data_IF_808612887085
#
_entry.id   IF_808612887085
#
_cell.length_a   1.000
_cell.length_b   1.000
_cell.length_c   1.000
_cell.angle_alpha   90.00
_cell.angle_beta   90.00
_cell.angle_gamma   90.00
#
_symmetry.space_group_name_H-M   'P 1'
#
loop_
_entity.id
_entity.type
_entity.pdbx_description
1 polymer ?
#
# COMPACT_ATOMS: atom_id res chain seq x y z
N UNK A 1 1.88 20.76 23.07
CA UNK A 1 1.56 21.64 22.04
C UNK A 1 1.01 20.29 21.13
N UNK A 2 -0.37 20.69 20.67
CA UNK A 2 -0.61 19.99 19.13
C UNK A 2 0.49 20.84 17.85
N UNK A 3 1.30 20.32 17.72
CA UNK A 3 2.39 20.87 16.09
C UNK A 3 0.72 21.14 14.98
N UNK A 4 0.70 22.58 15.24
CA UNK A 4 -0.07 22.67 14.12
C UNK A 4 0.65 23.21 12.89
N UNK A 5 0.32 21.81 11.73
CA UNK A 5 0.17 22.42 10.37
C UNK A 5 0.91 23.31 9.52
N UNK A 6 2.15 23.17 8.66
CA UNK A 6 2.12 23.78 7.56
C UNK A 6 0.52 23.80 6.80
N UNK A 7 0.44 25.05 6.81
CA UNK A 7 -1.72 25.10 6.26
C UNK A 7 -2.30 24.54 6.64
N UNK A 8 -2.40 24.41 8.00
CA UNK A 8 -4.12 24.21 8.63
C UNK A 8 -4.60 22.23 8.01
N UNK A 9 -3.67 21.41 7.90
CA UNK A 9 -3.44 20.22 7.79
C UNK A 9 -2.39 19.59 9.16
N UNK A 10 -2.81 18.60 9.72
CA UNK A 10 -2.19 18.19 10.89
C UNK A 10 -0.97 17.79 10.35
N UNK A 11 0.27 17.46 11.28
CA UNK A 11 1.07 17.38 11.10
C UNK A 11 1.40 15.82 10.54
N UNK A 12 0.06 15.07 11.63
CA UNK A 12 0.00 13.98 11.52
C UNK A 12 -0.35 13.25 10.10
N UNK A 13 -0.99 13.68 9.55
CA UNK A 13 -1.97 13.68 8.26
C UNK A 13 -0.45 13.63 7.35
N UNK A 14 -0.03 14.79 7.50
CA UNK A 14 1.23 14.97 6.14
C UNK A 14 2.47 13.89 6.41
N UNK A 15 2.79 13.70 7.97
CA UNK A 15 3.31 12.19 7.98
C UNK A 15 2.97 11.09 7.36
N UNK A 16 1.51 10.93 7.43
CA UNK A 16 0.91 9.65 7.11
C UNK A 16 1.37 9.35 5.44
N UNK A 17 1.32 10.59 4.78
CA UNK A 17 1.07 10.86 3.57
C UNK A 17 3.33 10.61 3.32
N UNK A 18 3.92 11.27 3.50
CA UNK A 18 4.98 11.13 3.70
C UNK A 18 5.40 9.71 3.63
N UNK A 19 4.91 8.81 4.48
CA UNK A 19 5.44 7.75 4.93
C UNK A 19 4.74 6.44 3.68
N UNK A 20 3.59 6.99 3.60
CA UNK A 20 2.49 6.41 2.15
C UNK A 20 3.50 6.52 0.79
N UNK A 21 4.07 7.60 0.78
CA UNK A 21 4.85 8.25 -0.60
C UNK A 21 5.90 7.31 -0.39
N UNK A 22 6.64 7.53 0.44
CA UNK A 22 7.73 6.76 0.89
C UNK A 22 8.03 5.01 0.66
N UNK A 23 6.75 4.56 1.42
CA UNK A 23 6.54 3.13 1.26
C UNK A 23 6.67 2.52 0.01
N UNK A 24 5.74 3.09 -1.04
CA UNK A 24 5.46 2.77 -2.45
C UNK A 24 6.20 3.19 -3.23
N UNK A 25 7.48 3.85 -3.41
CA UNK A 25 8.87 4.49 -3.82
C UNK A 25 9.43 2.99 -3.26
N UNK A 26 9.79 2.90 -2.37
CA UNK A 26 10.31 1.78 -2.03
C UNK A 26 10.56 0.26 -2.51
N UNK A 27 9.07 0.19 -2.75
CA UNK A 27 8.68 -0.88 -3.67
C UNK A 27 8.80 -1.08 -4.85
N UNK A 28 8.79 0.17 -5.38
CA UNK A 28 8.74 0.58 -6.89
C UNK A 28 10.34 0.42 -7.38
N UNK A 29 11.14 0.98 -6.16
CA UNK A 29 12.63 0.74 -6.23
C UNK A 29 13.02 -0.57 -6.29
N UNK A 30 12.36 -1.10 -5.76
CA UNK A 30 13.08 -2.80 -5.61
C UNK A 30 12.55 -3.47 -6.57
N UNK A 31 11.08 -3.30 -7.17
CA UNK A 31 10.73 -4.14 -8.00
C UNK A 31 11.66 -3.50 -9.66
N UNK A 32 12.06 -2.29 -9.49
CA UNK A 32 13.03 -1.76 -10.71
C UNK A 32 14.42 -2.24 -10.75
N UNK A 33 14.61 -2.74 -9.77
CA UNK A 33 16.36 -3.43 -9.26
C UNK A 33 16.00 -5.12 -9.52
N UNK A 34 15.15 -5.41 -9.10
CA UNK A 34 15.44 -6.74 -9.12
C UNK A 34 14.48 -7.57 -10.21
N UNK A 35 13.51 -6.78 -10.66
CA UNK A 35 12.37 -7.70 -12.15
C UNK A 35 13.35 -7.29 -13.22
N UNK A 36 13.70 -8.24 -13.68
CA UNK A 36 14.27 -8.54 -15.28
C UNK A 36 13.45 -9.29 -15.98
N UNK A 37 14.19 -8.96 -17.53
CA UNK A 37 13.26 -9.52 -18.65
C UNK A 37 11.73 -9.34 -18.74
N UNK A 38 11.14 -10.42 -19.16
CA UNK A 38 9.78 -9.58 -19.74
C UNK A 38 8.06 -9.75 -18.84
N UNK A 39 8.92 -10.03 -17.56
CA UNK A 39 7.53 -9.48 -16.56
C UNK A 39 7.86 -8.37 -15.84
N UNK A 40 8.91 -7.29 -16.25
CA UNK A 40 9.50 -6.34 -15.33
C UNK A 40 8.30 -4.83 -15.96
N UNK A 41 7.62 -5.02 -17.06
CA UNK A 41 6.74 -4.39 -17.23
C UNK A 41 5.38 -4.30 -16.91
N UNK A 42 4.79 -5.33 -16.57
CA UNK A 42 3.88 -6.04 -15.80
C UNK A 42 3.76 -5.91 -14.78
N UNK A 43 4.89 -6.13 -14.38
CA UNK A 43 5.39 -6.01 -13.03
C UNK A 43 4.99 -4.44 -12.45
N UNK A 44 5.51 -3.36 -12.91
CA UNK A 44 5.64 -1.87 -12.96
C UNK A 44 4.76 -1.47 -13.02
N UNK A 45 3.86 -1.59 -13.96
CA UNK A 45 2.76 -1.54 -14.60
C UNK A 45 1.51 -1.56 -13.04
N UNK A 46 1.48 -2.87 -12.78
CA UNK A 46 0.62 -3.30 -11.63
C UNK A 46 0.80 -2.39 -10.48
N UNK A 47 1.98 -2.34 -9.86
CA UNK A 47 2.50 -1.83 -8.82
C UNK A 47 1.64 0.06 -9.19
N UNK A 48 1.71 0.40 -10.19
CA UNK A 48 1.47 1.73 -10.60
C UNK A 48 -0.05 1.82 -10.52
N UNK A 49 -0.55 1.25 -10.98
CA UNK A 49 -2.20 1.11 -11.33
C UNK A 49 -2.90 0.97 -9.92
N UNK A 50 -1.62 -0.24 -8.57
CA UNK A 50 -2.56 -0.33 -7.49
C UNK A 50 -2.75 0.91 -6.58
N UNK A 51 -2.05 2.28 -6.99
CA UNK A 51 -2.35 3.24 -6.46
C UNK A 51 -3.94 4.01 -6.62
N UNK A 52 -3.99 3.88 -8.12
CA UNK A 52 -4.79 4.42 -8.95
C UNK A 52 -5.99 3.69 -8.00
N UNK A 53 -6.06 2.24 -8.43
CA UNK A 53 -6.98 1.41 -7.58
C UNK A 53 -8.05 1.71 -6.77
N UNK A 54 -6.93 1.84 -5.63
CA UNK A 54 -7.04 2.45 -4.26
C UNK A 54 -8.08 3.61 -4.18
N UNK A 55 -7.11 4.58 -4.77
CA UNK A 55 -8.20 5.73 -5.00
C UNK A 55 -9.47 5.37 -4.80
N UNK A 56 -9.45 5.33 -5.88
CA UNK A 56 -10.85 4.45 -6.81
C UNK A 56 -11.88 3.85 -5.91
N UNK A 57 -11.60 2.87 -5.07
CA UNK A 57 -11.98 1.83 -4.55
C UNK A 57 -12.74 2.55 -3.18
N UNK A 58 -11.55 3.55 -2.97
CA UNK A 58 -12.04 3.78 -1.16
C UNK A 58 -13.08 5.44 -1.58
N UNK A 59 -13.04 5.67 -2.71
CA UNK A 59 -13.76 6.89 -3.11
C UNK A 59 -15.12 6.03 -3.37
N UNK A 60 -15.54 4.88 -4.28
CA UNK A 60 -16.41 3.72 -4.42
C UNK A 60 -17.33 3.50 -3.18
N UNK A 61 -16.42 2.97 -2.28
CA UNK A 61 -16.96 2.79 -0.88
C UNK A 61 -17.49 3.75 0.50
N UNK A 62 -17.16 5.39 -0.06
CA UNK A 62 -17.56 6.19 1.02
C UNK A 62 -16.47 6.25 2.13
N UNK A 63 -15.17 5.39 1.85
CA UNK A 63 -14.18 5.44 2.71
C UNK A 63 -13.47 7.19 2.31
N UNK A 64 -12.78 8.18 3.65
CA UNK A 64 -12.10 9.37 3.23
C UNK A 64 -11.04 8.72 2.88
N UNK A 65 -10.36 9.68 2.37
CA UNK A 65 -8.92 9.28 1.32
C UNK A 65 -8.05 9.06 2.56
N UNK A 66 -7.93 9.81 3.83
CA UNK A 66 -6.89 9.42 4.57
C UNK A 66 -6.97 7.92 4.98
N UNK A 67 -8.49 6.77 5.46
CA UNK A 67 -8.07 5.54 5.83
C UNK A 67 -7.61 5.02 4.81
N UNK A 68 -7.74 4.99 3.64
CA UNK A 68 -6.96 4.71 2.36
C UNK A 68 -5.44 4.70 2.27
N UNK A 69 -5.13 5.72 2.94
CA UNK A 69 -3.29 6.01 2.81
C UNK A 69 -3.04 5.41 3.81
N UNK A 70 -3.63 5.42 5.06
CA UNK A 70 -2.84 4.79 6.24
C UNK A 70 -3.26 2.71 5.73
N UNK A 71 -4.15 2.30 5.46
CA UNK A 71 -4.41 1.26 4.81
C UNK A 71 -3.49 0.69 4.11
N UNK A 72 -2.64 1.16 3.20
CA UNK A 72 -1.72 1.08 1.82
C UNK A 72 -0.14 1.19 2.21
N UNK A 73 -0.29 2.28 3.23
CA UNK A 73 0.94 2.24 4.04
C UNK A 73 1.37 1.64 4.83
N UNK A 74 0.31 0.80 5.72
CA UNK A 74 1.21 -0.15 5.93
C UNK A 74 1.21 -1.28 5.42
N UNK A 75 0.22 -1.89 4.08
CA UNK A 75 0.39 -2.68 3.17
C UNK A 75 1.87 -2.51 2.65
N UNK A 76 2.30 -1.64 1.91
CA UNK A 76 3.59 -1.16 1.52
C UNK A 76 5.06 -1.50 2.31
N UNK A 77 4.73 -1.19 3.90
CA UNK A 77 5.80 -1.08 4.41
C UNK A 77 5.71 -2.82 5.21
N UNK A 78 4.56 -3.43 5.23
CA UNK A 78 4.92 -4.86 5.53
C UNK A 78 4.93 -5.78 4.44
N UNK A 79 4.79 -5.40 2.41
CA UNK A 79 5.26 -5.98 1.81
C UNK A 79 7.01 -6.14 2.01
N UNK A 80 7.75 -4.55 2.34
CA UNK A 80 8.84 -4.51 2.37
C UNK A 80 8.93 -5.91 3.38
N UNK A 81 8.24 -5.28 4.79
CA UNK A 81 9.26 -6.59 5.66
C UNK A 81 9.39 -8.00 5.67
N UNK A 82 8.12 -8.34 5.57
CA UNK A 82 8.08 -9.79 5.14
C UNK A 82 8.49 -10.36 4.16
N UNK A 83 8.89 -9.43 2.99
CA UNK A 83 10.18 -9.74 1.90
C UNK A 83 11.45 -9.59 2.03
N UNK A 84 11.98 -8.72 2.79
CA UNK A 84 13.05 -8.62 3.47
C UNK A 84 13.57 -7.66 2.42
N UNK A 85 12.74 -6.65 2.28
CA UNK A 85 13.17 -5.68 0.76
C UNK A 85 13.45 -5.41 -0.65
N UNK A 86 13.08 -7.22 -0.43
CA UNK A 86 13.29 -8.30 -1.74
C UNK A 86 11.77 -8.26 -2.52
N UNK A 87 10.81 -7.23 -2.81
CA UNK A 87 9.65 -7.63 -3.17
C UNK A 87 9.45 -8.81 -4.32
N UNK A 88 10.04 -8.58 -5.35
CA UNK A 88 10.51 -9.80 -6.29
C UNK A 88 10.28 -11.08 -5.53
N UNK A 89 9.99 -11.59 -4.67
CA UNK A 89 10.53 -12.92 -3.61
C UNK A 89 8.88 -13.00 -3.48
N UNK A 90 8.32 -12.43 -4.37
CA UNK A 90 6.62 -12.82 -4.26
C UNK A 90 6.42 -13.51 -5.79
N UNK A 91 6.56 -12.28 -6.00
CA UNK A 91 7.14 -13.09 -8.08
C UNK A 91 7.50 -14.56 -7.85
N UNK A 92 8.96 -14.51 -7.46
CA UNK A 92 10.10 -15.30 -7.70
C UNK A 92 9.69 -16.50 -6.74
N UNK A 93 8.86 -16.41 -5.97
CA UNK A 93 8.68 -17.62 -4.96
C UNK A 93 7.25 -18.25 -4.70
N UNK A 94 6.10 -17.34 -4.81
CA UNK A 94 4.66 -17.13 -4.65
C UNK A 94 3.81 -17.35 -5.71
N UNK A 95 4.53 -17.05 -6.82
CA UNK A 95 3.20 -16.93 -7.77
C UNK A 95 1.89 -16.04 -7.76
N UNK A 96 1.17 -15.86 -8.48
CA UNK A 96 -0.14 -15.07 -8.64
C UNK A 96 -1.10 -15.35 -7.46
N UNK A 97 -1.17 -17.03 -7.69
CA UNK A 97 -2.09 -17.26 -6.32
C UNK A 97 -1.38 -17.08 -4.65
N UNK A 98 -0.37 -16.76 -4.65
CA UNK A 98 -0.19 -16.11 -3.04
C UNK A 98 0.02 -14.54 -3.00
N UNK A 99 -0.19 -13.81 -4.34
CA UNK A 99 -0.44 -12.50 -4.38
C UNK A 99 -1.76 -11.96 -4.06
N UNK A 100 -2.18 -13.26 -4.77
CA UNK A 100 -4.07 -12.81 -5.14
C UNK A 100 -4.69 -13.31 -3.11
N UNK A 101 -3.47 -14.83 -2.23
CA UNK A 101 -4.17 -14.75 -1.35
C UNK A 101 -3.70 -13.30 -0.32
N UNK A 102 -2.31 -13.10 -0.67
CA UNK A 102 -2.05 -11.89 0.07
C UNK A 102 -3.07 -10.75 0.11
N UNK A 103 -3.44 -10.37 -0.97
CA UNK A 103 -4.35 -9.17 -0.98
C UNK A 103 -5.84 -9.55 -0.64
N UNK A 104 -6.24 -10.87 -0.23
CA UNK A 104 -7.67 -10.96 0.28
C UNK A 104 -7.45 -10.80 1.48
N UNK A 105 -6.36 -11.47 2.02
CA UNK A 105 -6.08 -11.48 3.39
C UNK A 105 -5.90 -9.74 3.98
N UNK A 106 -5.26 -8.85 3.21
CA UNK A 106 -5.20 -7.77 3.35
C UNK A 106 -6.47 -6.82 3.52
N UNK A 107 -7.23 -7.41 2.45
CA UNK A 107 -8.58 -6.94 1.98
C UNK A 107 -9.27 -7.16 3.18
N UNK A 108 -9.44 -8.45 3.84
CA UNK A 108 -10.01 -8.73 4.80
C UNK A 108 -9.74 -8.53 6.29
N UNK A 109 -8.25 -8.31 6.64
CA UNK A 109 -8.04 -7.76 7.47
C UNK A 109 -8.45 -5.76 7.91
N UNK A 110 -8.43 -5.25 6.36
CA UNK A 110 -8.55 -4.00 6.84
C UNK A 110 -10.26 -3.67 6.47
N UNK A 111 -11.08 -4.92 6.23
CA UNK A 111 -12.50 -4.65 6.49
C UNK A 111 -12.55 -4.93 8.09
N UNK A 112 -12.15 -6.02 8.27
CA UNK A 112 -11.92 -6.43 10.49
C UNK A 112 -11.56 -5.36 11.02
N UNK A 113 -10.64 -4.41 10.61
CA UNK A 113 -9.75 -2.92 11.19
C UNK A 113 -11.06 -2.45 11.27
N UNK A 114 -11.26 -1.71 9.79
CA UNK A 114 -12.38 -1.15 9.60
C UNK A 114 -14.07 -1.21 10.51
N UNK A 115 -14.37 -2.20 10.38
CA UNK A 115 -15.65 -2.56 11.06
C UNK A 115 -15.37 -2.63 12.96
N UNK A 116 -13.86 -2.86 13.03
CA UNK A 116 -13.52 -2.65 14.77
C UNK A 116 -13.48 -1.23 15.40
N UNK A 117 -13.27 -0.63 14.37
CA UNK A 117 -13.09 0.84 14.46
C UNK A 117 -14.37 1.33 14.66
N UNK A 118 -14.96 1.35 13.53
CA UNK A 118 -16.21 2.29 12.93
C UNK A 118 -17.99 1.73 13.72
N UNK A 119 -17.73 0.45 14.59
CA UNK A 119 -18.55 -0.12 15.40
C UNK A 119 -19.70 -0.07 14.57
N UNK A 120 -19.54 -1.18 13.39
CA UNK A 120 -21.00 -1.38 12.47
C UNK A 120 -21.14 -2.65 12.81
#
# INVERSE_FOLDING_TARGET
>A
MAPESLNGLPVTVLAVWVLCAVGWGAVLAGLRRSVHGPARGPALFAHTATAAGIVLLFSLIGFGSLHATIAVTAEWWALLLVTGFRPERLLATGGLGRLAAWAALTAAATLGATRLVFQI
#
